data_IF_432698681268
#
_entry.id   IF_432698681268
#
_cell.length_a   1.000
_cell.length_b   1.000
_cell.length_c   1.000
_cell.angle_alpha   90.00
_cell.angle_beta   90.00
_cell.angle_gamma   90.00
#
_symmetry.space_group_name_H-M   'P 1'
#
loop_
_entity.id
_entity.type
_entity.pdbx_description
1 polymer ?
#
# COMPACT_ATOMS: atom_id res chain seq x y z
N UNK A 1 12.73 7.88 -19.21
CA UNK A 1 12.93 8.02 -17.98
C UNK A 1 12.95 7.41 -17.20
N UNK A 2 14.17 6.83 -16.26
CA UNK A 2 14.15 5.90 -15.50
C UNK A 2 13.37 6.28 -13.96
N UNK A 3 12.62 5.57 -13.62
CA UNK A 3 12.40 5.82 -12.47
C UNK A 3 12.81 5.70 -11.45
N UNK A 4 13.08 6.30 -10.07
CA UNK A 4 14.06 6.67 -9.44
C UNK A 4 13.30 5.34 -8.53
N UNK A 5 14.32 4.73 -7.98
CA UNK A 5 13.85 3.31 -6.66
C UNK A 5 12.74 3.28 -5.84
N UNK A 6 12.40 4.87 -5.48
CA UNK A 6 11.33 5.52 -4.50
C UNK A 6 10.09 5.59 -5.62
N UNK A 7 10.00 6.13 -6.54
CA UNK A 7 8.80 5.81 -7.55
C UNK A 7 8.68 4.66 -8.17
N UNK A 8 9.50 3.51 -8.23
CA UNK A 8 9.18 2.12 -8.44
C UNK A 8 8.55 1.73 -7.27
N UNK A 9 8.89 1.59 -6.10
CA UNK A 9 8.50 1.03 -4.96
C UNK A 9 6.82 1.88 -4.61
N UNK A 10 6.79 3.11 -4.78
CA UNK A 10 5.39 4.05 -4.82
C UNK A 10 4.10 3.22 -5.61
N UNK A 11 4.68 2.85 -6.92
CA UNK A 11 3.82 1.98 -7.49
C UNK A 11 3.71 0.60 -7.50
N UNK A 12 4.34 -0.19 -6.99
CA UNK A 12 4.19 -1.10 -5.93
C UNK A 12 3.14 -1.26 -4.92
N UNK A 13 2.87 -0.14 -4.51
CA UNK A 13 2.47 0.17 -2.91
C UNK A 13 1.33 0.36 -3.44
N UNK A 14 0.77 1.34 -4.53
CA UNK A 14 -0.24 1.46 -4.98
C UNK A 14 -1.01 0.42 -5.48
N UNK A 15 -0.40 -0.63 -6.12
CA UNK A 15 -0.77 -1.99 -7.05
C UNK A 15 -1.34 -2.75 -5.99
N UNK A 16 -0.88 -2.36 -4.85
CA UNK A 16 -0.94 -3.53 -3.66
C UNK A 16 -2.24 -2.81 -2.70
N UNK A 17 -2.60 -1.70 -2.63
CA UNK A 17 -3.76 -1.46 -2.21
C UNK A 17 -4.87 -1.46 -3.09
N UNK A 18 -5.23 -1.56 -4.51
CA UNK A 18 -6.01 -1.86 -5.54
C UNK A 18 -5.77 -2.96 -5.70
N UNK A 19 -5.33 -4.00 -5.73
CA UNK A 19 -5.69 -5.58 -5.46
C UNK A 19 -6.26 -5.75 -4.00
N UNK A 20 -5.97 -5.16 -3.06
CA UNK A 20 -6.38 -5.90 -1.70
C UNK A 20 -8.18 -5.09 -1.80
N UNK A 21 -7.64 -3.85 -2.16
CA UNK A 21 -9.51 -3.59 -2.24
C UNK A 21 -10.36 -4.11 -3.33
N UNK A 22 -9.64 -4.38 -4.42
CA UNK A 22 -10.42 -5.55 -5.45
C UNK A 22 -11.24 -6.47 -4.66
N UNK A 23 -9.91 -7.32 -3.82
CA UNK A 23 -10.36 -8.96 -3.18
C UNK A 23 -11.51 -8.30 -2.22
N UNK A 24 -12.09 -7.45 -1.84
CA UNK A 24 -13.02 -6.82 -0.91
C UNK A 24 -14.21 -7.09 -1.76
N UNK A 25 -14.32 -7.11 -3.00
CA UNK A 25 -15.29 -7.28 -4.07
C UNK A 25 -15.70 -9.14 -3.78
N UNK A 26 -14.67 -9.53 -3.62
CA UNK A 26 -14.61 -11.22 -3.79
C UNK A 26 -15.25 -12.20 -2.44
N UNK A 27 -14.23 -11.01 -1.50
CA UNK A 27 -14.33 -11.56 0.05
C UNK A 27 -14.98 -10.47 1.02
N UNK A 28 -16.55 -10.25 0.67
CA UNK A 28 -17.06 -9.17 1.31
C UNK A 28 -16.89 -9.48 2.80
N UNK A 29 -16.99 -10.55 3.39
CA UNK A 29 -16.69 -10.92 4.90
C UNK A 29 -14.97 -10.21 5.55
N UNK A 30 -14.55 -9.85 4.94
CA UNK A 30 -12.84 -9.66 5.44
C UNK A 30 -13.05 -8.17 4.42
N UNK A 31 -14.03 -7.30 4.35
CA UNK A 31 -13.48 -6.27 4.00
C UNK A 31 -12.87 -5.10 4.73
N UNK A 32 -13.36 -5.57 6.50
CA UNK A 32 -12.91 -4.24 7.05
C UNK A 32 -11.10 -4.62 7.18
N UNK A 33 -10.88 -6.08 7.17
CA UNK A 33 -9.33 -6.30 7.17
C UNK A 33 -8.65 -5.78 5.88
N UNK A 34 -9.54 -5.86 4.81
CA UNK A 34 -8.69 -5.62 3.43
C UNK A 34 -8.81 -3.95 3.22
N UNK A 35 -9.55 -3.51 3.99
CA UNK A 35 -9.76 -1.61 4.12
C UNK A 35 -8.36 -1.07 5.10
N UNK A 36 -8.22 -1.58 5.97
CA UNK A 36 -7.34 -1.15 6.74
C UNK A 36 -5.65 -1.78 6.03
N UNK A 37 -5.93 -2.97 5.78
CA UNK A 37 -4.59 -3.17 4.48
C UNK A 37 -4.27 -2.27 3.90
N UNK A 38 -5.61 -2.36 3.36
CA UNK A 38 -4.88 -1.05 1.66
C UNK A 38 -4.48 0.11 2.05
N UNK A 39 -5.15 0.79 3.44
CA UNK A 39 -4.87 2.09 3.90
C UNK A 39 -3.31 1.40 4.40
N UNK A 40 -2.80 0.90 4.54
CA UNK A 40 -1.75 1.07 5.22
C UNK A 40 -0.78 1.16 4.30
N UNK A 41 -1.10 0.33 3.54
CA UNK A 41 -0.05 -0.09 1.50
C UNK A 41 -0.50 2.11 1.06
N UNK A 42 -1.05 2.65 0.88
CA UNK A 42 -1.45 3.84 0.90
C UNK A 42 0.18 4.78 1.65
N UNK A 43 -0.33 4.56 2.89
CA UNK A 43 0.35 5.49 3.44
C UNK A 43 2.22 4.84 3.42
N UNK A 44 2.43 3.75 3.68
CA UNK A 44 3.44 3.32 2.90
C UNK A 44 4.26 3.98 1.23
N UNK A 45 3.44 3.73 0.71
CA UNK A 45 3.49 4.92 -0.72
C UNK A 45 3.66 6.21 -0.49
N UNK A 46 3.00 6.81 0.54
CA UNK A 46 3.09 8.27 0.81
C UNK A 46 4.64 8.08 1.69
N UNK A 47 4.68 7.46 2.65
CA UNK A 47 6.39 7.43 3.01
C UNK A 47 7.77 7.57 2.22
N UNK A 48 7.28 6.47 1.39
CA UNK A 48 8.26 6.09 -0.03
C UNK A 48 8.55 7.19 -0.65
N UNK A 49 7.24 7.66 -1.31
CA UNK A 49 7.41 9.14 -2.00
C UNK A 49 8.70 10.16 -1.45
N UNK A 50 7.84 10.03 0.15
CA UNK A 50 8.73 11.49 0.59
C UNK A 50 10.55 11.09 1.35
N UNK A 51 10.61 10.11 0.60
CA UNK A 51 12.14 9.16 1.44
C UNK A 51 12.00 9.40 2.86
N UNK A 52 11.18 8.77 2.97
CA UNK A 52 10.95 8.31 4.90
C UNK A 52 11.16 6.85 4.60
N UNK A 53 12.21 6.51 5.51
CA UNK A 53 12.10 5.11 6.15
C UNK A 53 10.90 4.23 6.28
N UNK A 54 10.96 3.62 5.88
CA UNK A 54 9.09 2.84 6.72
C UNK A 54 9.93 1.82 8.38
N UNK A 55 9.05 2.08 9.04
CA UNK A 55 9.29 1.05 9.83
C UNK A 55 8.33 0.13 10.49
N UNK A 56 8.90 -1.13 10.68
CA UNK A 56 8.10 -1.84 10.55
C UNK A 56 6.97 -2.29 11.63
N UNK A 57 7.13 -1.40 12.58
CA UNK A 57 6.26 -1.61 13.73
C UNK A 57 4.72 -0.36 13.59
N UNK A 58 4.83 1.02 11.78
CA UNK A 58 4.42 1.79 11.89
C UNK A 58 3.04 1.10 10.95
N UNK A 59 3.43 -0.53 10.48
CA UNK A 59 2.20 -1.45 9.87
C UNK A 59 1.39 -2.24 11.03
N UNK A 60 0.89 -1.75 11.75
CA UNK A 60 -0.04 -2.36 12.42
C UNK A 60 -1.59 -3.00 12.08
#
# INVERSE_FOLDING_TARGET
>A
MHLSNAEQWAQLCHRQAELIESLSKTFPERRENHTDLGLCWRRLEQQVIRGETPRVDDIK
#
